data_IF_581749815941
#
_entry.id   IF_581749815941
#
_cell.length_a   1.000
_cell.length_b   1.000
_cell.length_c   1.000
_cell.angle_alpha   90.00
_cell.angle_beta   90.00
_cell.angle_gamma   90.00
#
_symmetry.space_group_name_H-M   'P 1'
#
loop_
_entity.id
_entity.type
_entity.pdbx_description
1 polymer ?
#
# COMPACT_ATOMS: atom_id res chain seq x y z
N UNK A 1 -16.50 -25.55 -8.66
CA UNK A 1 -15.88 -27.03 -9.27
C UNK A 1 -14.81 -26.34 -10.05
N UNK A 2 -14.88 -25.39 -11.30
CA UNK A 2 -13.49 -25.20 -11.71
C UNK A 2 -12.12 -24.43 -10.70
N UNK A 3 -13.07 -23.33 -10.25
CA UNK A 3 -11.96 -22.85 -9.25
C UNK A 3 -11.54 -23.49 -8.39
N UNK A 4 -12.16 -24.54 -7.63
CA UNK A 4 -11.43 -25.70 -6.59
C UNK A 4 -10.22 -26.18 -7.28
N UNK A 5 -10.62 -26.78 -8.60
CA UNK A 5 -9.98 -27.88 -8.98
C UNK A 5 -8.53 -26.72 -9.48
N UNK A 6 -8.58 -25.90 -9.82
CA UNK A 6 -7.50 -25.14 -10.87
C UNK A 6 -6.81 -24.69 -8.75
N UNK A 7 -7.13 -24.34 -8.22
CA UNK A 7 -6.71 -23.98 -7.08
C UNK A 7 -6.00 -24.88 -6.46
N UNK A 8 -6.75 -26.08 -6.51
CA UNK A 8 -5.71 -27.41 -6.09
C UNK A 8 -4.34 -27.84 -6.99
N UNK A 9 -4.68 -27.50 -7.98
CA UNK A 9 -3.45 -27.88 -8.93
C UNK A 9 -2.50 -26.53 -8.75
N UNK A 10 -2.66 -25.22 -8.66
CA UNK A 10 -2.19 -24.07 -8.41
C UNK A 10 -0.86 -24.47 -6.85
N UNK A 11 -1.60 -24.95 -5.41
CA UNK A 11 -1.36 -24.80 -4.50
C UNK A 11 -0.59 -26.08 -4.82
N UNK A 12 -0.51 -27.28 -5.38
CA UNK A 12 0.45 -28.50 -5.57
C UNK A 12 2.04 -27.88 -6.29
N UNK A 13 1.75 -27.32 -6.84
CA UNK A 13 2.95 -26.78 -7.92
C UNK A 13 3.76 -25.64 -7.24
N UNK A 14 3.25 -24.97 -6.85
CA UNK A 14 3.71 -24.38 -5.69
C UNK A 14 4.59 -24.44 -4.70
N UNK A 15 3.92 -25.74 -3.51
CA UNK A 15 4.28 -26.70 -3.06
C UNK A 15 5.46 -27.11 -3.52
N UNK A 16 5.56 -28.01 -4.97
CA UNK A 16 6.75 -28.64 -5.59
C UNK A 16 8.17 -28.11 -5.78
N UNK A 17 7.50 -26.22 -6.39
CA UNK A 17 8.50 -25.10 -6.43
C UNK A 17 9.36 -24.51 -4.85
N UNK A 18 9.03 -25.45 -3.57
CA UNK A 18 9.47 -25.06 -2.58
C UNK A 18 8.97 -23.73 -2.03
N UNK A 19 7.86 -22.89 -2.39
CA UNK A 19 7.42 -21.59 -2.34
C UNK A 19 5.73 -21.57 -1.06
N UNK A 20 6.23 -20.60 -0.19
CA UNK A 20 5.31 -21.42 1.09
C UNK A 20 4.12 -19.74 0.58
N UNK A 21 2.85 -21.16 0.33
CA UNK A 21 1.40 -20.47 -0.01
C UNK A 21 0.31 -20.74 0.80
N UNK A 22 -0.61 -19.62 0.82
CA UNK A 22 -1.78 -20.32 1.81
C UNK A 22 -3.42 -19.68 1.39
N UNK A 23 -4.69 -20.26 1.69
CA UNK A 23 -5.92 -19.89 1.59
C UNK A 23 -5.85 -18.82 2.39
N UNK A 24 -6.14 -17.59 2.17
CA UNK A 24 -6.61 -16.62 2.71
C UNK A 24 -7.75 -15.88 1.63
N UNK A 25 -8.56 -15.03 3.00
CA UNK A 25 -9.18 -13.80 2.18
C UNK A 25 -8.95 -12.23 2.20
N UNK A 26 -8.97 -11.65 0.94
CA UNK A 26 -8.52 -9.93 1.67
C UNK A 26 -8.72 -9.46 2.17
N UNK A 27 -9.95 -9.96 3.19
CA UNK A 27 -10.72 -9.42 4.38
C UNK A 27 -9.74 -9.86 5.42
N UNK A 28 -9.09 -10.66 5.55
CA UNK A 28 -7.73 -11.11 6.92
C UNK A 28 -6.86 -10.12 6.56
N UNK A 29 -6.46 -9.63 5.26
CA UNK A 29 -5.33 -9.25 4.74
C UNK A 29 -5.32 -7.41 5.14
N UNK A 30 -6.36 -6.93 4.22
CA UNK A 30 -6.69 -5.69 4.04
C UNK A 30 -6.73 -4.79 5.47
N UNK A 31 -6.31 -3.50 5.59
CA UNK A 31 -6.63 -2.39 6.70
C UNK A 31 -8.25 -2.57 6.65
N UNK A 32 -8.63 -2.28 5.65
CA UNK A 32 -10.20 -2.38 5.50
C UNK A 32 -11.42 -3.32 5.89
N UNK A 33 -10.69 -4.56 5.68
CA UNK A 33 -11.29 -5.93 6.25
C UNK A 33 -11.82 -5.97 5.18
N UNK A 34 -12.14 -5.63 3.91
CA UNK A 34 -12.72 -6.20 2.92
C UNK A 34 -12.24 -6.85 1.82
N UNK A 35 -12.61 -7.91 0.73
CA UNK A 35 -12.82 -8.70 0.11
C UNK A 35 -12.71 -10.46 -0.23
N UNK A 36 -12.58 -10.35 -0.98
CA UNK A 36 -12.96 -12.14 -1.35
C UNK A 36 -11.69 -13.01 -1.35
N UNK A 37 -11.89 -14.12 -1.66
CA UNK A 37 -10.72 -15.05 -1.93
C UNK A 37 -10.33 -15.44 -3.25
N UNK A 38 -8.90 -15.06 -3.06
CA UNK A 38 -8.08 -15.85 -4.81
C UNK A 38 -7.77 -17.15 -4.18
N UNK A 39 -6.95 -17.64 -5.51
CA UNK A 39 -6.85 -19.16 -5.94
C UNK A 39 -5.33 -19.05 -4.50
N UNK A 40 -4.80 -18.13 -4.14
CA UNK A 40 -3.94 -18.82 -2.84
C UNK A 40 -3.34 -17.06 -3.29
N UNK A 41 -2.97 -16.93 -1.81
CA UNK A 41 -1.66 -16.34 -1.29
C UNK A 41 -0.01 -16.93 -1.27
N UNK A 42 0.72 -16.57 -2.23
CA UNK A 42 1.78 -16.51 -2.22
C UNK A 42 2.85 -15.71 -1.95
N UNK A 43 4.00 -16.20 -0.78
CA UNK A 43 4.73 -15.53 0.24
C UNK A 43 6.14 -15.63 -0.28
N UNK A 44 6.68 -15.13 -1.32
CA UNK A 44 8.14 -15.25 -1.55
C UNK A 44 9.35 -14.70 -0.58
N UNK A 45 10.33 -15.57 -0.11
CA UNK A 45 11.12 -14.26 0.96
C UNK A 45 12.50 -14.19 0.34
N UNK A 46 12.71 -15.12 -0.89
CA UNK A 46 14.02 -14.24 -1.44
C UNK A 46 13.70 -13.87 -3.63
N UNK A 47 14.93 -13.88 -3.67
CA UNK A 47 14.84 -13.34 -5.24
C UNK A 47 14.32 -14.60 -6.19
N UNK A 48 14.99 -16.03 -5.70
CA UNK A 48 14.92 -16.85 -6.46
C UNK A 48 13.43 -17.62 -5.94
N UNK A 49 12.66 -17.45 -4.80
CA UNK A 49 11.18 -17.96 -4.99
C UNK A 49 10.59 -16.80 -6.10
N UNK A 50 10.84 -15.63 -6.01
CA UNK A 50 10.28 -14.26 -6.42
C UNK A 50 10.35 -15.18 -7.92
N UNK A 51 11.53 -15.47 -8.36
CA UNK A 51 11.66 -15.66 -10.30
C UNK A 51 11.28 -17.17 -9.87
N UNK A 52 11.23 -17.73 -9.38
CA UNK A 52 10.53 -19.39 -9.49
C UNK A 52 8.61 -19.34 -9.80
N UNK A 53 8.33 -18.19 -8.53
CA UNK A 53 6.70 -17.66 -9.16
C UNK A 53 6.24 -17.08 -9.98
N UNK A 54 7.15 -15.60 -10.23
CA UNK A 54 6.83 -15.34 -11.66
C UNK A 54 7.12 -16.43 -12.89
N UNK A 55 7.97 -17.14 -12.92
CA UNK A 55 8.20 -17.98 -14.27
C UNK A 55 6.85 -18.90 -14.35
N UNK A 56 6.64 -19.72 -13.03
CA UNK A 56 4.98 -20.66 -12.92
C UNK A 56 3.97 -19.94 -13.19
N UNK A 57 3.53 -18.71 -13.32
CA UNK A 57 2.67 -18.00 -13.63
C UNK A 57 2.61 -17.48 -14.95
N UNK A 58 3.94 -17.13 -15.59
CA UNK A 58 3.80 -16.55 -16.67
C UNK A 58 3.64 -17.99 -17.42
N UNK A 59 4.10 -19.08 -17.63
CA UNK A 59 4.65 -19.97 -18.13
C UNK A 59 2.99 -20.36 -18.15
N UNK A 60 2.48 -20.85 -16.63
CA UNK A 60 0.66 -21.26 -17.00
C UNK A 60 -0.32 -20.63 -16.82
N UNK A 61 -0.04 -19.07 -17.70
CA UNK A 61 -0.64 -18.25 -17.96
C UNK A 61 -1.65 -17.72 -16.99
N UNK A 62 -1.21 -17.92 -15.64
CA UNK A 62 -1.74 -17.47 -14.83
C UNK A 62 -2.01 -15.91 -14.09
N UNK A 63 -3.71 -15.39 -14.25
CA UNK A 63 -3.85 -13.78 -13.77
C UNK A 63 -3.61 -14.20 -12.43
N UNK A 64 -2.56 -12.91 -12.03
CA UNK A 64 -2.10 -12.42 -10.88
C UNK A 64 -1.93 -10.93 -9.87
N UNK A 65 -2.13 -10.85 -8.95
CA UNK A 65 -1.71 -9.39 -8.41
C UNK A 65 -0.77 -9.91 -7.40
N UNK A 66 -0.19 -8.87 -7.56
CA UNK A 66 1.38 -8.21 -6.21
C UNK A 66 0.73 -7.02 -5.35
N UNK A 67 1.22 -7.43 -4.02
CA UNK A 67 0.53 -6.97 -2.99
C UNK A 67 1.29 -6.26 -2.00
N UNK A 68 1.66 -5.71 -1.18
CA UNK A 68 2.27 -5.31 -0.11
C UNK A 68 1.41 -5.77 0.94
N UNK A 69 1.11 -4.62 1.89
CA UNK A 69 0.29 -4.81 3.05
C UNK A 69 -1.48 -4.77 2.98
N UNK A 70 -1.91 -4.32 2.02
CA UNK A 70 -3.33 -4.41 1.59
C UNK A 70 -3.57 -3.08 1.57
N UNK A 71 -3.04 -1.62 2.61
CA UNK A 71 -3.62 -0.56 3.51
C UNK A 71 -4.14 0.15 2.42
N UNK A 72 -3.97 0.00 1.62
CA UNK A 72 -4.80 0.76 0.26
C UNK A 72 -5.93 0.27 -1.22
N UNK A 73 -6.19 -1.21 -0.83
CA UNK A 73 -6.85 -1.83 -1.55
C UNK A 73 -7.98 -1.81 -1.03
N UNK A 74 -8.59 -1.96 -1.84
CA UNK A 74 -10.45 -2.29 -1.68
C UNK A 74 -10.69 -3.77 -3.02
N UNK A 75 -11.13 -4.42 -2.27
CA UNK A 75 -11.08 -5.40 -3.33
C UNK A 75 -12.44 -6.23 -3.93
N UNK A 76 -13.13 -6.71 -4.73
CA UNK A 76 -14.14 -6.98 -4.86
C UNK A 76 -14.03 -8.84 -3.83
N UNK A 77 -15.56 -8.69 -3.73
CA UNK A 77 -16.01 -10.01 -2.78
C UNK A 77 -15.66 -11.10 -3.80
N UNK A 78 -16.51 -12.34 -3.16
CA UNK A 78 -16.71 -13.62 -3.72
C UNK A 78 -14.96 -14.42 -4.06
N UNK A 79 -15.06 -15.39 -4.91
CA UNK A 79 -13.93 -16.16 -5.43
C UNK A 79 -13.14 -15.11 -6.83
N UNK A 80 -11.97 -14.83 -6.71
CA UNK A 80 -11.00 -14.35 -7.14
C UNK A 80 -10.24 -15.10 -8.16
N UNK A 81 -10.22 -15.36 -9.28
CA UNK A 81 -9.25 -16.54 -10.19
C UNK A 81 -7.51 -15.54 -10.30
N UNK A 82 -7.40 -15.23 -9.67
CA UNK A 82 -6.05 -14.96 -9.93
C UNK A 82 -5.13 -15.60 -8.22
N UNK A 83 -4.29 -15.85 -8.69
CA UNK A 83 -2.90 -15.80 -7.58
C UNK A 83 -2.64 -14.27 -6.95
N UNK A 84 -1.88 -14.58 -5.98
CA UNK A 84 -1.66 -12.95 -5.25
C UNK A 84 -0.18 -13.45 -4.37
N UNK A 85 0.49 -12.53 -5.06
CA UNK A 85 1.89 -12.71 -4.58
C UNK A 85 2.18 -11.43 -3.92
N UNK A 86 2.33 -11.55 -2.04
CA UNK A 86 2.40 -10.57 -1.07
C UNK A 86 4.08 -10.95 -1.13
N UNK A 87 4.65 -9.89 -1.41
CA UNK A 87 6.11 -9.36 -0.87
C UNK A 87 6.43 -9.07 0.53
N UNK A 88 5.53 -8.92 1.33
CA UNK A 88 5.42 -8.80 2.77
C UNK A 88 6.40 -9.26 3.28
N UNK A 89 7.22 -10.67 3.03
CA UNK A 89 8.22 -11.20 3.91
C UNK A 89 9.45 -11.36 2.48
N UNK A 90 9.53 -10.27 1.74
CA UNK A 90 10.49 -9.96 1.09
C UNK A 90 11.73 -9.10 1.79
N UNK A 91 12.15 -9.46 3.02
CA UNK A 91 12.53 -8.36 3.53
C UNK A 91 14.04 -8.47 3.83
N UNK A 92 14.86 -7.52 3.72
CA UNK A 92 16.44 -7.18 4.31
C UNK A 92 16.24 -6.29 4.35
N UNK A 93 17.87 -5.86 5.47
CA UNK A 93 18.13 -4.04 5.11
C UNK A 93 19.70 -4.35 5.23
N UNK A 94 20.31 -3.48 4.42
CA UNK A 94 21.58 -3.44 4.67
C UNK A 94 21.59 -1.68 4.75
N UNK A 95 22.88 -1.70 5.93
CA UNK A 95 22.83 -0.14 6.28
C UNK A 95 24.48 0.05 5.96
N UNK A 96 24.83 1.40 5.52
CA UNK A 96 26.10 1.92 5.61
C UNK A 96 26.40 3.54 5.72
N UNK A 97 27.58 4.29 6.40
CA UNK A 97 27.61 5.31 6.29
C UNK A 97 29.24 5.96 5.40
N UNK A 98 28.52 7.60 5.08
CA UNK A 98 29.26 7.91 4.18
C UNK A 98 29.47 9.26 4.23
N UNK A 99 30.38 10.11 4.68
CA UNK A 99 30.39 11.14 5.10
C UNK A 99 28.94 11.72 6.40
N UNK A 100 28.57 13.07 5.90
CA UNK A 100 26.81 13.54 6.58
C UNK A 100 25.71 12.78 6.32
N UNK A 101 25.82 11.41 5.55
CA UNK A 101 24.55 10.64 4.71
C UNK A 101 25.04 9.09 5.95
N UNK A 102 23.23 9.20 6.25
CA UNK A 102 23.13 7.75 5.93
C UNK A 102 22.20 6.94 5.27
N UNK A 103 22.80 5.71 4.76
CA UNK A 103 22.01 5.33 3.91
C UNK A 103 22.27 3.76 3.93
N UNK A 104 20.47 3.79 3.45
CA UNK A 104 19.96 2.18 3.71
C UNK A 104 19.27 1.20 2.59
N UNK A 105 19.60 0.04 1.95
CA UNK A 105 18.82 -0.56 1.19
C UNK A 105 18.11 -1.27 1.55
N UNK A 106 17.10 -1.56 1.54
CA UNK A 106 15.72 -2.35 2.25
C UNK A 106 14.95 -2.91 0.73
N UNK A 107 14.81 -4.30 1.09
CA UNK A 107 13.70 -5.11 0.57
C UNK A 107 12.18 -5.07 0.72
N UNK A 108 11.39 -4.71 -0.51
CA UNK A 108 10.10 -4.23 -0.65
C UNK A 108 9.01 -4.84 0.11
N UNK A 109 9.10 -5.86 0.89
CA UNK A 109 8.70 -6.03 2.12
C UNK A 109 8.54 -5.21 3.01
N UNK A 110 10.00 -4.39 3.77
CA UNK A 110 10.11 -4.22 4.67
C UNK A 110 8.88 -3.33 5.06
N UNK A 111 8.22 -3.06 6.18
CA UNK A 111 7.33 -1.98 6.79
C UNK A 111 8.22 -1.00 6.97
N UNK A 112 6.78 0.25 7.08
CA UNK A 112 7.40 1.44 6.87
C UNK A 112 8.01 2.40 8.46
N UNK A 113 6.96 1.44 9.22
CA UNK A 113 7.22 1.66 10.47
C UNK A 113 8.76 0.99 11.40
N UNK A 114 9.25 0.29 10.30
CA UNK A 114 10.11 -0.35 10.33
C UNK A 114 11.63 0.96 9.86
N UNK A 115 11.47 1.13 9.02
CA UNK A 115 12.30 2.13 8.54
C UNK A 115 12.45 3.41 9.46
N UNK A 116 11.26 3.99 10.00
CA UNK A 116 10.69 5.45 10.83
C UNK A 116 11.75 4.34 11.94
N UNK A 117 11.63 3.68 12.71
CA UNK A 117 12.24 2.78 13.66
C UNK A 117 13.86 3.17 13.85
N UNK A 118 14.12 2.63 12.26
CA UNK A 118 15.75 2.78 12.18
C UNK A 118 16.23 3.93 12.33
N UNK A 119 15.09 4.88 11.44
CA UNK A 119 15.68 6.27 11.46
C UNK A 119 15.53 7.40 13.11
N UNK A 120 14.51 6.64 13.65
CA UNK A 120 15.03 7.61 15.28
C UNK A 120 16.16 7.22 15.53
N UNK A 121 16.43 5.01 15.67
CA UNK A 121 17.73 4.93 16.25
C UNK A 121 19.18 5.67 15.78
N UNK A 122 18.59 6.05 13.95
CA UNK A 122 20.56 6.38 14.09
C UNK A 122 20.62 7.94 13.66
N UNK A 123 19.28 8.55 13.79
CA UNK A 123 18.87 10.00 13.60
C UNK A 123 18.96 10.54 12.03
N UNK A 124 17.93 9.61 11.53
CA UNK A 124 17.26 9.82 10.30
C UNK A 124 16.96 11.09 9.96
N UNK A 125 17.56 12.22 9.37
CA UNK A 125 17.31 13.06 9.38
C UNK A 125 15.62 13.50 8.21
N UNK A 126 14.64 14.11 8.55
CA UNK A 126 13.28 14.06 8.37
C UNK A 126 12.59 12.84 7.70
N UNK A 127 12.78 11.63 8.71
CA UNK A 127 12.42 10.28 8.81
C UNK A 127 10.93 10.62 9.54
N UNK A 128 10.41 11.65 10.21
CA UNK A 128 9.16 12.03 10.68
C UNK A 128 7.91 12.24 9.60
N UNK A 129 8.84 12.61 7.95
CA UNK A 129 7.58 12.84 6.97
C UNK A 129 6.85 11.91 6.57
N UNK A 130 7.56 10.06 6.93
CA UNK A 130 6.50 8.92 6.34
C UNK A 130 6.63 8.54 7.50
N UNK A 131 6.39 8.97 8.95
CA UNK A 131 6.13 8.31 9.99
C UNK A 131 4.41 7.90 9.74
N UNK A 132 3.80 6.82 10.73
CA UNK A 132 2.81 6.17 11.06
C UNK A 132 1.68 6.07 9.44
N UNK A 133 2.79 6.19 8.52
CA UNK A 133 1.71 5.50 7.38
C UNK A 133 2.03 3.98 7.24
N UNK A 134 0.92 3.48 7.24
CA UNK A 134 0.59 1.80 6.87
C UNK A 134 1.24 1.21 6.13
N UNK A 135 1.93 0.34 5.64
CA UNK A 135 2.30 -0.45 4.40
C UNK A 135 3.82 -1.04 4.76
N UNK A 136 4.25 -1.24 3.24
CA UNK A 136 5.49 -1.79 2.88
C UNK A 136 6.29 -0.93 1.87
N UNK A 137 7.49 -0.53 2.04
CA UNK A 137 8.14 -0.19 1.49
C UNK A 137 8.00 -0.07 -0.68
N UNK A 138 7.97 -1.15 -0.75
CA UNK A 138 7.01 -1.55 -2.36
C UNK A 138 6.07 -0.49 -2.33
N UNK A 139 5.15 -0.88 -1.96
CA UNK A 139 3.63 0.00 -1.99
C UNK A 139 3.98 1.75 -1.90
N UNK A 140 4.73 1.83 -0.66
CA UNK A 140 4.80 3.47 -0.25
C UNK A 140 5.78 4.04 -1.95
N UNK A 141 6.80 3.01 -2.43
CA UNK A 141 7.56 3.87 -3.37
C UNK A 141 6.17 3.79 -5.01
N UNK A 142 5.21 2.59 -5.10
CA UNK A 142 4.98 2.96 -6.24
C UNK A 142 3.63 4.00 -6.14
N UNK A 143 3.23 4.28 -4.53
CA UNK A 143 2.25 4.97 -4.35
C UNK A 143 3.10 6.78 -4.47
N UNK A 144 4.40 6.41 -4.19
CA UNK A 144 4.63 7.89 -3.43
C UNK A 144 4.12 8.21 -2.21
N UNK A 145 3.97 7.43 -1.62
CA UNK A 145 3.17 7.55 0.02
C UNK A 145 3.80 9.00 0.69
N UNK A 146 3.11 9.78 0.93
CA UNK A 146 3.84 10.57 2.16
C UNK A 146 2.40 11.37 2.87
N UNK A 147 3.21 12.00 3.64
CA UNK A 147 2.22 12.98 4.63
C UNK A 147 2.28 14.16 4.28
N UNK A 148 1.15 15.50 4.91
CA UNK A 148 1.98 16.60 5.37
C UNK A 148 2.67 17.28 4.76
N UNK A 149 3.96 16.30 5.40
CA UNK A 149 5.23 16.94 6.09
C UNK A 149 5.86 16.47 4.39
N UNK A 150 5.70 15.95 3.90
CA UNK A 150 6.58 15.34 2.55
C UNK A 150 6.42 13.76 2.24
N UNK A 151 7.39 13.18 1.47
CA UNK A 151 6.88 12.17 0.55
C UNK A 151 8.22 11.07 0.79
N UNK A 152 7.90 10.09 0.33
CA UNK A 152 8.71 9.01 0.31
C UNK A 152 9.94 9.45 -0.33
N UNK A 153 9.37 9.76 -1.52
CA UNK A 153 10.41 10.43 -2.93
C UNK A 153 11.51 11.44 -2.34
N UNK A 154 11.63 11.96 -1.52
CA UNK A 154 12.77 12.41 -1.00
C UNK A 154 13.68 12.08 -0.23
N UNK A 155 13.37 11.06 -0.08
CA UNK A 155 14.64 10.07 0.42
C UNK A 155 15.28 8.95 -0.77
N UNK A 156 14.62 8.43 -1.57
CA UNK A 156 14.73 7.38 -2.43
C UNK A 156 16.22 8.08 -3.71
N UNK A 157 16.99 7.00 -3.68
CA UNK A 157 18.08 7.20 -4.16
C UNK A 157 17.71 6.24 -5.72
N UNK A 158 17.57 5.01 -5.38
CA UNK A 158 17.08 4.27 -7.16
C UNK A 158 16.44 3.08 -6.65
N UNK A 159 15.07 2.26 -7.15
CA UNK A 159 14.77 1.51 -7.23
C UNK A 159 15.46 0.15 -7.91
N UNK A 160 15.28 -1.35 -7.33
CA UNK A 160 15.33 -2.41 -8.22
C UNK A 160 14.22 -3.28 -8.17
N UNK A 161 13.25 -3.25 -9.52
CA UNK A 161 12.38 -3.47 -9.56
C UNK A 161 12.86 -5.41 -10.83
N UNK A 162 11.89 -6.08 -10.41
CA UNK A 162 11.92 -7.56 -11.84
C UNK A 162 11.00 -6.77 -12.61
N UNK A 163 10.88 -7.74 -13.78
CA UNK A 163 9.71 -7.50 -14.70
C UNK A 163 9.69 -9.12 -15.54
N UNK A 164 9.08 -9.70 -15.92
CA UNK A 164 9.10 -10.69 -17.13
C UNK A 164 8.01 -10.27 -18.16
N UNK A 165 8.88 -10.64 -19.18
CA UNK A 165 8.35 -10.40 -20.55
C UNK A 165 9.18 -11.03 -21.60
N UNK A 166 7.96 -11.92 -22.81
CA UNK A 166 8.33 -12.89 -23.05
C UNK A 166 8.76 -13.95 -22.51
N UNK A 167 8.38 -14.30 -21.48
CA UNK A 167 9.46 -15.58 -20.66
C UNK A 167 10.67 -15.12 -20.18
N UNK A 168 11.23 -14.03 -20.56
CA UNK A 168 12.69 -13.52 -20.04
C UNK A 168 12.15 -12.87 -18.55
N UNK A 169 13.26 -12.89 -17.87
CA UNK A 169 13.62 -12.01 -16.68
C UNK A 169 14.12 -11.06 -16.54
N UNK A 170 13.51 -9.73 -16.69
CA UNK A 170 14.93 -8.50 -16.50
C UNK A 170 15.07 -8.34 -15.04
N UNK A 171 16.03 -7.90 -14.38
CA UNK A 171 16.49 -6.71 -13.51
C UNK A 171 16.88 -6.07 -13.22
N UNK A 172 16.06 -4.73 -13.27
CA UNK A 172 16.80 -3.19 -13.73
C UNK A 172 17.34 -2.40 -12.43
N UNK A 173 17.95 -1.56 -12.36
CA UNK A 173 18.39 -0.34 -11.35
C UNK A 173 17.80 0.87 -11.99
N UNK A 174 16.37 1.43 -10.72
CA UNK A 174 15.88 2.76 -12.20
C UNK A 174 15.76 3.61 -10.89
N UNK A 175 15.79 4.95 -11.63
CA UNK A 175 15.72 5.72 -10.88
C UNK A 175 14.26 6.67 -11.06
N UNK A 176 13.19 6.27 -10.17
CA UNK A 176 11.85 6.73 -11.12
C UNK A 176 11.43 8.29 -10.83
N UNK A 177 10.41 8.90 -11.50
CA UNK A 177 10.44 10.43 -11.53
C UNK A 177 9.15 9.76 -10.39
N UNK A 178 8.61 11.04 -9.81
CA UNK A 178 7.33 11.12 -8.47
C UNK A 178 6.81 11.74 -8.87
N UNK A 179 5.23 11.69 -8.65
CA UNK A 179 4.32 12.79 -8.65
C UNK A 179 3.58 12.81 -7.17
N UNK A 180 2.62 13.86 -7.41
CA UNK A 180 1.34 13.24 -6.22
C UNK A 180 0.58 12.28 -6.21
N UNK A 181 1.04 11.24 -5.21
CA UNK A 181 0.22 10.29 -5.27
C UNK A 181 1.00 9.25 -6.32
N UNK A 182 1.79 9.61 -7.27
CA UNK A 182 2.00 8.46 -8.53
C UNK A 182 3.73 8.38 -8.59
N UNK A 183 4.26 7.59 -8.82
CA UNK A 183 5.45 6.99 -9.65
C UNK A 183 5.32 6.34 -10.84
N UNK A 184 6.74 6.53 -11.49
CA UNK A 184 6.95 5.87 -13.01
C UNK A 184 7.18 4.95 -13.17
N UNK A 185 6.74 3.87 -12.14
CA UNK A 185 6.97 2.53 -11.44
C UNK A 185 5.94 1.86 -12.52
N UNK A 186 6.02 1.11 -13.70
CA UNK A 186 5.11 0.35 -14.67
C UNK A 186 4.17 -0.73 -13.43
N UNK A 187 2.97 -1.07 -14.26
CA UNK A 187 2.29 -2.01 -13.27
C UNK A 187 2.84 -3.48 -13.68
N UNK A 188 3.65 -3.80 -14.45
CA UNK A 188 4.10 -5.44 -15.00
C UNK A 188 5.79 -4.92 -14.32
N UNK A 189 5.97 -4.30 -13.30
CA UNK A 189 7.48 -3.63 -13.02
C UNK A 189 7.10 -3.75 -11.90
N UNK A 190 7.97 -5.41 -10.86
CA UNK A 190 7.62 -5.47 -9.36
C UNK A 190 8.84 -4.76 -8.66
N UNK A 191 8.18 -4.11 -7.74
CA UNK A 191 9.39 -3.57 -6.75
C UNK A 191 10.09 -4.41 -5.60
N UNK A 192 11.66 -4.76 -6.15
CA UNK A 192 12.59 -5.49 -5.20
C UNK A 192 12.47 -4.73 -4.14
N UNK A 193 13.51 -4.54 -4.59
CA UNK A 193 14.07 -3.02 -3.38
C UNK A 193 14.84 -1.53 -3.51
N UNK A 194 14.76 -0.62 -2.58
CA UNK A 194 14.90 0.02 -2.54
C UNK A 194 15.98 1.26 -1.69
N UNK A 195 16.96 1.99 -2.35
CA UNK A 195 18.01 2.33 -1.74
C UNK A 195 17.44 4.13 -1.43
N UNK A 196 18.07 4.43 -0.28
CA UNK A 196 17.50 5.42 0.47
C UNK A 196 18.94 6.17 1.03
N UNK A 197 18.45 7.49 1.05
CA UNK A 197 19.61 8.58 1.74
C UNK A 197 19.18 9.33 2.86
N UNK A 198 19.82 9.40 3.52
CA UNK A 198 19.01 9.94 4.80
C UNK A 198 20.69 11.01 5.47
N UNK A 199 20.26 12.70 5.38
CA UNK A 199 21.15 13.39 6.79
C UNK A 199 21.00 12.72 8.21
N UNK A 200 21.96 13.50 8.88
CA UNK A 200 22.82 12.98 9.97
C UNK A 200 21.91 13.91 10.90
N UNK A 201 21.24 13.44 11.87
CA UNK A 201 20.25 14.16 13.07
C UNK A 201 21.09 13.56 14.45
N UNK A 202 20.84 14.61 15.46
CA UNK A 202 20.72 13.56 16.73
C UNK A 202 19.58 12.68 16.60
N UNK A 203 19.83 11.50 17.19
CA UNK A 203 18.72 10.56 17.88
C UNK A 203 17.35 11.01 18.47
N UNK A 204 17.30 11.44 19.66
CA UNK A 204 16.62 12.57 20.19
C UNK A 204 16.18 13.19 19.73
N UNK A 205 16.66 14.42 18.62
CA UNK A 205 15.52 15.30 18.28
C UNK A 205 14.80 14.73 16.85
N UNK A 206 15.11 13.13 16.29
CA UNK A 206 14.32 12.58 15.20
C UNK A 206 13.18 11.87 16.17
N UNK A 207 13.27 11.38 17.18
CA UNK A 207 12.08 10.54 17.94
C UNK A 207 11.34 11.73 18.59
N UNK A 208 11.85 13.39 19.01
CA UNK A 208 10.55 14.00 19.22
C UNK A 208 10.11 14.43 18.00
N UNK A 209 10.40 14.95 17.45
CA UNK A 209 9.52 15.04 16.01
C UNK A 209 8.36 14.30 15.31
N UNK A 210 9.01 12.55 15.31
CA UNK A 210 8.35 11.72 15.03
C UNK A 210 7.08 11.27 16.30
N UNK A 211 7.57 11.63 17.60
CA UNK A 211 6.38 11.26 18.50
C UNK A 211 5.33 12.32 18.60
N UNK A 212 5.57 13.57 18.54
CA UNK A 212 4.79 14.98 18.36
C UNK A 212 3.93 14.67 16.86
N UNK A 213 4.53 14.30 15.57
CA UNK A 213 3.60 14.02 14.88
C UNK A 213 2.88 12.71 14.85
N UNK A 214 3.21 11.98 15.56
CA UNK A 214 2.49 10.59 15.84
C UNK A 214 1.26 10.83 16.63
N UNK A 215 1.27 11.38 17.51
CA UNK A 215 0.35 12.19 18.41
C UNK A 215 -0.52 12.52 18.08
N UNK A 216 -0.56 13.84 16.94
CA UNK A 216 -0.92 14.63 16.36
C UNK A 216 -2.13 13.85 15.22
N UNK A 217 -1.63 12.54 14.42
CA UNK A 217 -2.10 11.94 13.79
C UNK A 217 -3.00 10.95 14.50
N UNK A 218 -2.95 10.80 16.12
CA UNK A 218 -4.25 9.32 16.37
C UNK A 218 -4.77 10.50 16.78
N UNK A 219 -4.93 11.95 17.02
CA UNK A 219 -5.78 12.87 17.27
C UNK A 219 -6.66 13.12 16.32
N UNK A 220 -6.18 12.78 15.19
CA UNK A 220 -6.65 13.72 14.00
C UNK A 220 -7.43 12.74 12.78
N UNK A 221 -6.99 11.38 13.30
CA UNK A 221 -7.31 10.00 12.19
C UNK A 221 -8.13 9.02 12.80
N UNK A 222 -8.56 8.29 12.43
CA UNK A 222 -9.51 7.53 12.88
C UNK A 222 -8.44 5.51 12.90
N UNK A 223 -7.29 6.20 13.35
CA UNK A 223 -6.05 4.55 12.88
C UNK A 223 -5.93 3.50 13.73
N UNK A 224 -7.50 3.44 14.90
CA UNK A 224 -7.65 2.51 15.39
C UNK A 224 -9.03 1.42 14.57
N UNK A 225 -9.56 1.92 13.10
CA UNK A 225 -10.78 1.66 12.70
C UNK A 225 -10.07 0.91 11.37
N UNK A 226 -10.99 0.12 11.06
CA UNK A 226 -10.95 -1.02 9.79
C UNK A 226 -11.00 0.43 8.50
N UNK A 227 -10.16 0.79 7.72
CA UNK A 227 -9.83 1.86 7.15
C UNK A 227 -8.98 1.79 5.85
N UNK A 228 -8.91 2.10 4.57
CA UNK A 228 -7.51 1.82 3.71
C UNK A 228 -6.74 3.77 3.65
N UNK A 229 -7.16 4.18 4.70
CA UNK A 229 -6.59 6.10 4.91
C UNK A 229 -7.71 6.85 4.38
N UNK A 230 -6.76 7.59 3.81
CA UNK A 230 -7.47 8.84 2.71
C UNK A 230 -8.14 8.05 1.19
N UNK A 231 -9.38 8.40 1.09
CA UNK A 231 -9.66 7.77 0.21
C UNK A 231 -10.00 8.21 -1.05
N UNK A 232 -10.19 9.81 -1.39
CA UNK A 232 -9.47 10.41 -2.22
C UNK A 232 -8.23 11.06 -2.23
N UNK A 233 -7.55 11.38 -3.59
CA UNK A 233 -6.69 12.58 -3.49
C UNK A 233 -7.06 14.13 -2.88
N UNK A 234 -5.98 15.07 -2.50
CA UNK A 234 -6.06 16.46 -2.44
C UNK A 234 -6.85 16.60 -4.08
N UNK A 235 -7.52 17.79 -4.44
CA UNK A 235 -7.99 18.37 -5.61
C UNK A 235 -6.35 19.73 -6.21
N UNK A 236 -6.58 19.60 -7.40
CA UNK A 236 -5.48 20.69 -7.60
C UNK A 236 -5.80 22.06 -7.25
N UNK A 237 -7.01 22.30 -6.85
CA UNK A 237 -6.84 23.39 -6.20
C UNK A 237 -6.26 24.09 -4.74
N UNK A 238 -5.49 22.93 -4.35
CA UNK A 238 -4.60 23.18 -3.03
C UNK A 238 -5.65 22.56 -1.59
N UNK A 239 -7.09 22.52 -2.09
CA UNK A 239 -8.21 22.41 -0.82
C UNK A 239 -8.04 20.61 -0.59
N UNK A 240 -8.38 20.39 0.84
CA UNK A 240 -8.16 19.32 1.52
C UNK A 240 -9.32 18.49 1.10
N UNK A 241 -9.35 16.95 0.29
CA UNK A 241 -10.70 16.32 0.33
C UNK A 241 -11.25 16.10 1.67
N UNK A 242 -10.66 16.13 2.73
CA UNK A 242 -11.34 15.89 3.77
C UNK A 242 -11.89 17.03 4.33
N UNK A 243 -11.56 18.29 4.21
CA UNK A 243 -12.28 19.26 4.25
C UNK A 243 -13.89 19.45 3.07
N UNK A 244 -13.35 19.45 2.33
CA UNK A 244 -14.60 19.15 1.23
C UNK A 244 -15.25 18.79 1.49
N UNK A 245 -15.09 17.60 1.91
CA UNK A 245 -16.47 16.52 2.25
C UNK A 245 -16.83 16.60 3.71
N UNK A 246 -16.17 17.65 4.52
CA UNK A 246 -16.96 18.04 5.27
C UNK A 246 -18.07 18.87 5.30
N UNK A 247 -17.59 20.23 4.70
CA UNK A 247 -18.15 21.06 4.18
C UNK A 247 -19.80 20.71 3.08
N UNK A 248 -19.69 19.62 2.90
CA UNK A 248 -20.81 19.15 2.20
C UNK A 248 -22.04 18.51 2.91
N UNK A 249 -21.22 17.83 4.14
CA UNK A 249 -21.98 17.36 5.57
C UNK A 249 -21.75 16.28 5.49
N UNK A 250 -20.93 15.65 5.24
CA UNK A 250 -21.08 14.08 4.86
C UNK A 250 -19.85 13.51 6.47
N UNK A 251 -19.42 14.19 7.40
CA UNK A 251 -18.41 13.66 7.99
C UNK A 251 -19.33 12.89 9.14
N UNK A 252 -19.37 11.51 9.29
CA UNK A 252 -19.70 10.96 10.26
C UNK A 252 -21.28 10.54 9.39
N UNK A 253 -21.07 10.98 8.11
CA UNK A 253 -22.51 10.23 7.70
C UNK A 253 -22.51 8.43 7.17
N UNK A 254 -23.34 7.87 7.76
CA UNK A 254 -23.54 6.28 7.90
C UNK A 254 -24.78 5.89 6.61
N UNK A 255 -23.86 4.99 5.23
CA UNK A 255 -24.42 4.53 4.81
C UNK A 255 -25.65 3.33 4.77
N UNK A 256 -24.69 2.71 5.41
CA UNK A 256 -25.20 1.29 5.99
C UNK A 256 -25.04 0.84 6.93
N UNK A 257 -25.43 0.00 8.00
CA UNK A 257 -24.90 -0.49 9.04
C UNK A 257 -23.60 -0.52 9.68
N UNK A 258 -22.97 -0.89 8.10
CA UNK A 258 -21.72 -1.55 8.03
C UNK A 258 -20.26 -0.43 7.94
N UNK A 259 -20.48 0.41 7.30
CA UNK A 259 -20.13 1.52 6.38
C UNK A 259 -20.40 2.88 6.72
N UNK A 260 -19.60 3.48 6.70
CA UNK A 260 -19.95 4.95 7.24
C UNK A 260 -18.49 6.30 7.04
N UNK A 261 -18.59 7.31 6.92
CA UNK A 261 -17.14 8.04 6.56
C UNK A 261 -17.31 8.60 8.67
N UNK A 262 -16.26 8.46 8.09
CA UNK A 262 -15.36 8.88 10.10
C UNK A 262 -15.80 10.05 10.73
N UNK A 263 -16.24 10.15 11.98
CA UNK A 263 -16.95 11.13 12.68
C UNK A 263 -15.38 12.15 12.88
N UNK A 264 -14.07 11.62 12.89
CA UNK A 264 -12.37 11.72 13.15
C UNK A 264 -12.40 12.91 11.86
N UNK A 265 -12.51 12.45 10.44
CA UNK A 265 -11.59 12.63 9.50
C UNK A 265 -12.47 12.33 8.11
N UNK A 266 -13.34 13.44 7.69
CA UNK A 266 -14.52 13.18 6.45
C UNK A 266 -13.55 12.15 5.31
N UNK A 267 -12.32 12.66 5.03
CA UNK A 267 -11.67 11.88 3.72
C UNK A 267 -11.63 10.03 4.12
N UNK A 268 -11.80 9.33 5.47
CA UNK A 268 -11.75 8.08 5.65
C UNK A 268 -13.03 7.47 5.83
N UNK A 269 -12.73 6.32 5.42
CA UNK A 269 -14.30 5.33 5.40
C UNK A 269 -13.95 4.16 6.51
N UNK A 270 -14.70 4.11 7.47
CA UNK A 270 -14.50 2.64 8.23
C UNK A 270 -15.49 1.60 7.82
N UNK A 271 -15.23 0.41 8.20
CA UNK A 271 -15.67 -0.51 8.20
C UNK A 271 -15.87 -0.88 9.89
N UNK A 272 -17.51 -0.72 10.04
CA UNK A 272 -17.72 -1.88 11.65
C UNK A 272 -17.48 -2.84 11.47
N UNK A 273 -17.61 -3.54 10.33
CA UNK A 273 -17.40 -4.89 10.27
C UNK A 273 -18.28 -5.61 9.38
N UNK A 274 -17.90 -6.82 9.28
CA UNK A 274 -18.76 -7.59 7.86
C UNK A 274 -19.32 -6.71 6.23
N UNK A 275 -18.93 -5.19 6.27
CA UNK A 275 -19.30 -4.98 5.02
C UNK A 275 -18.79 -5.22 3.69
N UNK A 276 -19.19 -5.70 2.76
CA UNK A 276 -18.49 -5.85 1.18
C UNK A 276 -18.43 -4.83 0.78
N UNK A 277 -17.84 -5.32 -0.38
CA UNK A 277 -16.64 -3.98 -1.51
C UNK A 277 -18.39 -3.37 -2.20
N UNK A 278 -19.38 -3.53 -2.27
CA UNK A 278 -20.41 -2.71 -2.63
C UNK A 278 -21.12 -1.58 -1.84
N UNK A 279 -20.59 -2.04 -0.57
CA UNK A 279 -20.70 -1.20 0.29
C UNK A 279 -19.92 0.42 0.66
N UNK A 280 -19.07 -0.37 0.51
CA UNK A 280 -17.61 0.73 0.53
C UNK A 280 -17.99 1.40 -0.80
N UNK A 281 -17.76 0.79 -2.31
CA UNK A 281 -18.03 1.56 -3.31
C UNK A 281 -19.21 2.71 -3.50
N UNK A 282 -20.15 2.08 -2.89
CA UNK A 282 -21.38 2.90 -2.94
C UNK A 282 -21.44 4.51 -2.18
N UNK A 283 -20.32 3.86 -0.88
CA UNK A 283 -20.59 5.22 -0.43
C UNK A 283 -19.24 6.28 -0.97
N UNK A 284 -18.43 5.38 -1.44
CA UNK A 284 -17.40 6.53 -2.24
C UNK A 284 -18.21 7.39 -3.26
N UNK A 285 -18.89 6.43 -3.99
CA UNK A 285 -19.43 6.73 -5.28
C UNK A 285 -20.42 7.89 -4.74
N UNK A 286 -20.85 7.60 -3.77
CA UNK A 286 -22.03 8.98 -3.21
C UNK A 286 -21.22 9.96 -2.63
N UNK A 287 -19.84 9.71 -2.21
CA UNK A 287 -19.19 11.28 -1.99
C UNK A 287 -18.81 12.25 -3.14
N UNK A 288 -18.43 11.14 -3.63
CA UNK A 288 -18.04 12.13 -5.14
C UNK A 288 -19.33 12.62 -5.65
N UNK A 289 -20.22 11.89 -5.84
CA UNK A 289 -21.32 12.88 -6.16
C UNK A 289 -22.16 13.90 -5.75
N UNK A 290 -21.85 13.44 -4.25
CA UNK A 290 -22.51 15.01 -3.57
C UNK A 290 -21.68 16.37 -3.51
N UNK A 291 -20.11 16.30 -3.67
CA UNK A 291 -18.95 17.04 -4.06
C UNK A 291 -19.51 17.54 -5.31
N UNK A 292 -19.80 16.48 -6.51
CA UNK A 292 -19.89 17.03 -7.67
C UNK A 292 -20.86 18.16 -7.69
N UNK A 293 -21.82 17.85 -6.94
CA UNK A 293 -23.10 18.69 -7.33
C UNK A 293 -22.86 19.97 -6.47
N UNK A 294 -22.58 20.16 -5.34
CA UNK A 294 -22.59 20.99 -4.54
C UNK A 294 -20.95 22.25 -4.61
N UNK A 295 -20.49 21.54 -4.85
CA UNK A 295 -18.73 22.50 -4.80
C UNK A 295 -18.41 22.39 -6.56
N UNK A 296 -19.05 21.80 -7.60
CA UNK A 296 -18.59 21.43 -9.08
C UNK A 296 -17.29 20.91 -9.05
N UNK A 297 -16.49 20.39 -7.84
CA UNK A 297 -15.09 19.58 -8.00
C UNK A 297 -15.32 17.97 -8.08
N UNK A 298 -14.02 17.79 -8.91
CA UNK A 298 -14.34 16.09 -9.49
C UNK A 298 -13.51 15.49 -8.22
N UNK A 299 -13.74 14.48 -7.29
CA UNK A 299 -12.64 13.84 -6.85
C UNK A 299 -11.80 12.64 -7.64
N UNK A 300 -10.82 12.68 -7.01
CA UNK A 300 -10.23 11.44 -7.67
C UNK A 300 -9.63 10.49 -6.54
N UNK A 301 -9.86 9.13 -6.73
CA UNK A 301 -9.65 8.27 -5.76
C UNK A 301 -8.19 7.93 -5.92
N UNK A 302 -7.61 7.62 -4.22
CA UNK A 302 -6.50 7.53 -3.91
C UNK A 302 -6.53 6.11 -3.43
N UNK A 303 -7.74 5.26 -3.13
CA UNK A 303 -7.80 3.58 -2.68
C UNK A 303 -7.41 3.27 -4.06
N UNK A 304 -7.10 1.76 -4.53
CA UNK A 304 -6.73 1.36 -5.70
C UNK A 304 -7.77 0.07 -5.57
N UNK A 305 -8.61 0.17 -6.49
CA UNK A 305 -9.61 -1.32 -6.43
C UNK A 305 -9.27 -2.22 -7.00
N UNK A 306 -9.51 -3.42 -6.58
CA UNK A 306 -9.50 -4.91 -7.29
C UNK A 306 -10.55 -5.09 -8.13
N UNK A 307 -11.03 -5.00 -9.16
CA UNK A 307 -12.00 -5.33 -9.84
C UNK A 307 -11.35 -5.96 -11.04
N UNK A 308 -12.43 -7.27 -11.30
CA UNK A 308 -11.31 -8.03 -12.83
C UNK A 308 -10.69 -7.68 -13.15
#
# INVERSE_FOLDING_TARGET
MRFDEERRGILCDLKNLGVDSKILRFSDITTVGIGGEPYCFVFPKTLQDIQKVLEYIHKNQIPFWIVGNGSKLLVRDGKIPRVVVSLHRFEFCKEWEDGNYFYVRLGSGVSLQFLVALGIKKGFEGVEKISGIPGCIGGAIKMNSGTRLGCISEFVQNVEVITISDGEMNIENLKPTFGYRWSSIQNNQVILSASFRFGKAKPGDVRDKVSKYLKKRFETQPVNSKTFGCIFKNPSNGESAGKIIEEVGLKGFKMTKRVKISSIHANFIENEGGACFQEADDLINYVKEKVKEQKKLTLQEEVVKFVD
#
